data_IF_764986044909
#
_entry.id   IF_764986044909
#
_cell.length_a   1.000
_cell.length_b   1.000
_cell.length_c   1.000
_cell.angle_alpha   90.00
_cell.angle_beta   90.00
_cell.angle_gamma   90.00
#
_symmetry.space_group_name_H-M   'P 1'
#
loop_
_entity.id
_entity.type
_entity.pdbx_description
1 polymer ?
#
# COMPACT_ATOMS: atom_id res chain seq x y z
N UNK A 1 24.98 -3.91 21.92
CA UNK A 1 23.46 -4.35 22.09
C UNK A 1 23.23 -3.30 21.51
N UNK A 2 22.73 -3.56 19.97
CA UNK A 2 21.72 -3.05 19.24
C UNK A 2 20.03 -3.38 19.64
N UNK A 3 19.78 -2.10 20.09
CA UNK A 3 18.16 -2.11 20.66
C UNK A 3 17.26 -2.09 19.34
N UNK A 4 17.82 -2.14 18.21
CA UNK A 4 16.88 -1.59 16.71
C UNK A 4 16.62 -3.11 16.48
N UNK A 5 14.99 -3.44 16.93
CA UNK A 5 14.59 -4.83 16.25
C UNK A 5 13.97 -4.35 15.01
N UNK A 6 15.13 -4.58 14.02
CA UNK A 6 15.16 -4.55 12.28
C UNK A 6 13.96 -5.48 12.14
N UNK A 7 13.29 -6.08 12.91
CA UNK A 7 12.15 -7.16 12.08
C UNK A 7 10.90 -7.25 13.01
N UNK A 8 10.80 -5.93 12.59
CA UNK A 8 9.10 -5.87 12.99
C UNK A 8 8.45 -6.17 11.69
N UNK A 9 8.52 -7.83 11.72
CA UNK A 9 7.40 -8.45 11.07
C UNK A 9 5.95 -8.17 11.29
N UNK A 10 5.15 -6.90 10.58
CA UNK A 10 3.86 -6.86 10.50
C UNK A 10 3.15 -7.78 10.54
N UNK A 11 2.45 -8.70 11.14
CA UNK A 11 1.61 -10.09 10.97
C UNK A 11 0.71 -9.31 10.35
N UNK A 12 0.22 -9.97 9.02
CA UNK A 12 -0.84 -9.49 7.92
C UNK A 12 -1.99 -10.35 8.74
N UNK A 13 -2.35 -9.29 9.49
CA UNK A 13 -3.75 -10.04 10.03
C UNK A 13 -4.90 -10.01 8.90
N UNK A 14 -5.22 -10.99 8.44
CA UNK A 14 -6.02 -11.34 7.75
C UNK A 14 -7.44 -10.76 7.91
N UNK A 15 -8.42 -10.65 6.94
CA UNK A 15 -10.09 -10.59 7.38
C UNK A 15 -10.16 -11.70 8.31
N UNK A 16 -11.65 -11.26 9.14
CA UNK A 16 -12.23 -12.79 9.61
C UNK A 16 -13.03 -13.08 8.45
N UNK A 17 -13.45 -14.78 8.68
CA UNK A 17 -14.14 -15.60 7.37
C UNK A 17 -15.09 -15.22 7.76
N UNK A 18 -16.08 -14.35 8.89
CA UNK A 18 -17.36 -13.60 8.67
C UNK A 18 -17.68 -12.60 7.79
N UNK A 19 -16.57 -11.87 8.08
CA UNK A 19 -16.41 -10.49 6.95
C UNK A 19 -15.91 -10.54 6.12
N UNK A 20 -15.21 -11.30 5.68
CA UNK A 20 -15.36 -11.95 3.57
C UNK A 20 -16.82 -12.46 3.52
N UNK A 21 -17.49 -13.32 3.69
CA UNK A 21 -18.95 -13.90 3.80
C UNK A 21 -19.89 -12.76 3.66
N UNK A 22 -20.13 -12.00 4.48
CA UNK A 22 -20.68 -10.49 4.49
C UNK A 22 -20.44 -9.84 3.04
N UNK A 23 -19.03 -9.57 2.99
CA UNK A 23 -18.54 -8.37 2.02
C UNK A 23 -18.65 -8.92 -0.08
N UNK A 24 -18.43 -10.63 0.30
CA UNK A 24 -18.82 -11.17 -0.71
C UNK A 24 -20.39 -11.51 -1.04
N UNK A 25 -21.51 -11.66 -0.05
CA UNK A 25 -22.78 -11.51 0.33
C UNK A 25 -23.08 -10.08 -0.50
N UNK A 26 -22.92 -9.12 0.06
CA UNK A 26 -22.88 -7.39 -0.28
C UNK A 26 -22.59 -7.27 -1.80
N UNK A 27 -21.52 -7.75 -2.07
CA UNK A 27 -21.30 -7.53 -3.66
C UNK A 27 -21.94 -8.48 -4.85
N UNK A 28 -22.58 -9.25 -4.35
CA UNK A 28 -23.53 -10.47 -5.48
C UNK A 28 -25.00 -9.84 -5.11
N UNK A 29 -25.23 -9.30 -3.74
CA UNK A 29 -26.44 -8.32 -3.60
C UNK A 29 -26.38 -7.32 -4.52
N UNK A 30 -25.49 -6.43 -4.66
CA UNK A 30 -25.59 -5.21 -5.60
C UNK A 30 -25.74 -5.35 -7.15
N UNK A 31 -25.04 -6.95 -8.02
CA UNK A 31 -24.93 -7.44 -8.94
C UNK A 31 -26.40 -7.80 -9.10
N UNK A 32 -26.82 -8.96 -8.28
CA UNK A 32 -28.01 -9.33 -8.79
C UNK A 32 -29.33 -7.69 -8.06
N UNK A 33 -29.00 -7.05 -7.65
CA UNK A 33 -30.34 -5.53 -8.04
C UNK A 33 -29.79 -4.19 -8.86
N UNK A 34 -28.54 -4.47 -9.12
CA UNK A 34 -28.14 -3.53 -10.17
C UNK A 34 -29.09 -3.87 -11.93
N UNK A 35 -29.32 -4.22 -12.07
CA UNK A 35 -30.54 -4.44 -13.13
C UNK A 35 -31.77 -3.99 -12.87
N UNK A 36 -32.03 -3.63 -11.47
CA UNK A 36 -33.55 -3.22 -10.88
C UNK A 36 -33.28 -1.29 -11.69
N UNK A 37 -32.27 -0.85 -11.54
CA UNK A 37 -32.15 0.08 -11.79
C UNK A 37 -32.34 0.61 -13.05
N UNK A 38 -32.26 -0.21 -13.51
CA UNK A 38 -33.16 -0.31 -15.27
C UNK A 38 -34.15 -0.87 -15.81
N UNK A 39 -35.08 -1.10 -14.69
CA UNK A 39 -36.01 -1.82 -14.71
C UNK A 39 -36.26 -2.85 -15.55
N UNK A 40 -34.80 -3.77 -15.27
CA UNK A 40 -35.06 -5.03 -15.39
C UNK A 40 -34.91 -6.28 -14.61
N UNK A 41 -34.81 -7.26 -14.58
CA UNK A 41 -35.40 -8.19 -13.70
C UNK A 41 -34.46 -8.50 -12.98
N UNK A 42 -34.21 -9.10 -11.73
CA UNK A 42 -32.86 -9.35 -11.04
C UNK A 42 -32.53 -10.27 -11.79
N UNK A 43 -30.83 -10.55 -11.16
CA UNK A 43 -30.25 -11.56 -11.42
C UNK A 43 -30.15 -12.84 -10.77
N UNK A 44 -31.07 -13.94 -11.08
CA UNK A 44 -31.52 -14.70 -10.13
C UNK A 44 -30.14 -15.39 -9.85
N UNK A 45 -29.10 -15.77 -10.16
CA UNK A 45 -27.85 -16.15 -10.03
C UNK A 45 -27.30 -15.80 -8.88
N UNK A 46 -27.33 -14.11 -8.84
CA UNK A 46 -26.17 -13.85 -8.04
C UNK A 46 -26.98 -13.10 -7.05
N UNK A 47 -28.55 -13.57 -6.90
CA UNK A 47 -29.24 -13.74 -5.52
C UNK A 47 -29.01 -14.75 -5.26
N UNK A 48 -28.92 -15.86 -5.70
CA UNK A 48 -28.47 -17.56 -4.93
C UNK A 48 -27.46 -17.30 -4.52
N UNK A 49 -26.21 -16.60 -5.26
CA UNK A 49 -24.96 -16.59 -4.84
C UNK A 49 -25.06 -15.75 -3.29
N UNK A 50 -25.68 -14.53 -3.52
CA UNK A 50 -25.89 -13.82 -2.36
C UNK A 50 -26.53 -14.48 -1.18
N UNK A 51 -27.35 -14.82 -1.30
CA UNK A 51 -28.25 -15.83 -0.16
C UNK A 51 -26.73 -16.53 0.41
N UNK A 52 -26.51 -17.95 -0.25
CA UNK A 52 -25.65 -18.62 -0.29
C UNK A 52 -24.10 -18.37 0.78
N UNK A 53 -24.17 -17.11 0.29
CA UNK A 53 -22.41 -16.75 0.65
C UNK A 53 -23.04 -15.86 2.35
N UNK A 54 -24.26 -15.46 2.50
CA UNK A 54 -24.70 -14.68 3.63
C UNK A 54 -24.90 -16.10 4.58
N UNK A 55 -25.69 -16.95 4.40
CA UNK A 55 -26.01 -17.97 5.02
C UNK A 55 -24.77 -18.68 5.27
N UNK A 56 -23.77 -19.13 4.28
CA UNK A 56 -22.27 -19.84 5.12
C UNK A 56 -21.55 -18.89 6.60
N UNK A 57 -21.67 -17.80 5.94
CA UNK A 57 -21.17 -16.85 6.75
C UNK A 57 -21.89 -16.21 8.32
N UNK A 58 -22.98 -16.75 8.18
CA UNK A 58 -23.81 -16.49 9.60
C UNK A 58 -23.99 -18.38 10.42
N UNK A 59 -24.28 -19.27 9.73
CA UNK A 59 -24.21 -20.47 10.14
C UNK A 59 -22.96 -21.17 10.42
N UNK A 60 -21.91 -20.97 9.51
CA UNK A 60 -20.71 -21.82 9.45
C UNK A 60 -19.31 -21.17 8.59
N UNK A 61 -18.97 -20.37 9.44
CA UNK A 61 -17.90 -19.05 8.57
C UNK A 61 -16.45 -20.23 8.55
N UNK A 62 -16.76 -20.88 9.17
CA UNK A 62 -15.02 -21.94 8.96
C UNK A 62 -15.32 -22.26 7.68
N UNK A 63 -16.27 -22.75 6.86
CA UNK A 63 -16.24 -23.25 5.34
C UNK A 63 -15.71 -22.31 4.67
N UNK A 64 -15.82 -20.75 4.84
CA UNK A 64 -15.20 -19.46 3.86
C UNK A 64 -14.02 -19.61 4.38
N UNK A 65 -13.44 -20.43 5.16
CA UNK A 65 -11.68 -19.91 5.68
C UNK A 65 -10.56 -19.85 4.76
N UNK A 66 -10.66 -21.67 3.82
CA UNK A 66 -10.21 -21.71 2.78
C UNK A 66 -9.83 -20.78 1.32
N UNK A 67 -11.23 -20.16 1.37
CA UNK A 67 -11.58 -19.09 0.29
C UNK A 67 -11.28 -17.72 0.46
N UNK A 68 -11.20 -17.25 1.65
CA UNK A 68 -10.65 -16.39 2.54
C UNK A 68 -8.75 -16.48 2.67
N UNK A 69 -8.22 -17.20 3.04
CA UNK A 69 -6.69 -17.64 3.04
C UNK A 69 -6.52 -17.39 1.19
N UNK A 70 -6.95 -17.40 0.29
CA UNK A 70 -6.47 -17.96 -1.20
C UNK A 70 -6.99 -16.56 -1.52
N UNK A 71 -8.00 -15.73 -0.86
CA UNK A 71 -8.59 -14.45 -1.47
C UNK A 71 -7.32 -13.36 -1.03
N UNK A 72 -6.91 -13.48 0.25
CA UNK A 72 -6.11 -12.93 0.56
C UNK A 72 -4.62 -12.83 0.59
N UNK A 73 -3.95 -14.15 0.11
CA UNK A 73 -2.69 -14.51 -1.02
C UNK A 73 -2.57 -13.92 -2.22
N UNK A 74 -4.30 -13.82 -2.97
CA UNK A 74 -4.47 -12.99 -4.28
C UNK A 74 -3.88 -11.75 -3.93
N UNK A 75 -4.76 -11.07 -2.77
CA UNK A 75 -4.36 -9.45 -2.17
C UNK A 75 -2.42 -9.46 -2.55
N UNK A 76 -2.30 -10.14 -1.49
CA UNK A 76 -0.47 -10.08 -1.26
C UNK A 76 -0.06 -9.97 -2.54
N UNK A 77 -0.41 -11.15 -3.47
CA UNK A 77 0.15 -11.05 -4.41
C UNK A 77 0.08 -10.19 -5.16
N UNK A 78 -0.73 -9.50 -5.48
CA UNK A 78 -1.28 -8.31 -6.14
C UNK A 78 -0.74 -6.96 -5.56
N UNK A 79 -0.87 -6.87 -4.64
CA UNK A 79 -0.37 -5.94 -3.87
C UNK A 79 1.81 -5.57 -4.14
N UNK A 80 2.13 -7.04 -4.57
CA UNK A 80 3.30 -7.07 -4.59
C UNK A 80 4.27 -6.80 -6.23
N UNK A 81 2.77 -6.23 -6.86
CA UNK A 81 2.90 -6.00 -8.62
C UNK A 81 2.43 -4.63 -8.32
N UNK A 82 1.61 -4.24 -7.53
CA UNK A 82 0.80 -2.44 -7.49
C UNK A 82 1.72 -1.86 -7.07
N UNK A 83 2.55 -1.97 -5.76
CA UNK A 83 3.22 -1.35 -4.82
C UNK A 83 4.41 -0.70 -5.67
N UNK A 84 5.04 -1.78 -6.51
CA UNK A 84 6.00 -0.91 -7.27
C UNK A 84 6.00 -0.36 -8.65
N UNK A 85 4.02 -1.22 -8.75
CA UNK A 85 3.73 0.23 -10.32
C UNK A 85 3.61 1.19 -9.66
N UNK A 86 3.11 1.30 -8.68
CA UNK A 86 2.15 3.03 -8.42
C UNK A 86 3.79 3.96 -7.46
N UNK A 87 5.05 3.06 -7.50
CA UNK A 87 5.96 3.74 -6.65
C UNK A 87 6.89 4.33 -8.39
N UNK A 88 6.81 3.66 -9.43
CA UNK A 88 7.37 3.48 -10.41
C UNK A 88 6.42 4.60 -11.26
N UNK A 89 5.21 4.62 -11.34
CA UNK A 89 4.23 5.72 -11.48
C UNK A 89 4.73 6.90 -10.86
N UNK A 90 4.66 7.13 -9.70
CA UNK A 90 5.21 8.61 -9.03
C UNK A 90 6.56 9.09 -9.32
N UNK A 91 7.26 8.23 -9.59
CA UNK A 91 8.77 8.71 -9.90
C UNK A 91 8.93 9.06 -11.51
N UNK A 92 8.24 8.66 -12.16
CA UNK A 92 8.15 8.97 -13.50
C UNK A 92 7.08 10.17 -14.15
N UNK A 93 6.34 10.22 -13.16
CA UNK A 93 5.08 11.36 -13.51
C UNK A 93 5.77 12.55 -12.72
N UNK A 94 5.84 12.32 -11.53
CA UNK A 94 5.88 13.43 -10.27
C UNK A 94 7.91 13.69 -10.14
N UNK A 95 8.42 12.78 -9.62
CA UNK A 95 9.75 12.88 -9.29
C UNK A 95 10.84 13.18 -10.40
N UNK A 96 10.55 12.76 -11.30
CA UNK A 96 11.33 12.50 -12.87
C UNK A 96 11.28 13.97 -13.25
N UNK A 97 10.18 14.37 -13.94
CA UNK A 97 9.69 15.88 -14.76
C UNK A 97 10.48 16.46 -13.28
N UNK A 98 10.21 16.80 -11.89
CA UNK A 98 10.71 17.35 -11.43
C UNK A 98 12.17 17.77 -11.54
N UNK A 99 12.92 17.10 -11.51
CA UNK A 99 14.37 16.61 -11.70
C UNK A 99 15.09 17.32 -13.04
N UNK A 100 14.38 16.63 -13.75
CA UNK A 100 14.67 17.88 -15.32
C UNK A 100 13.86 18.82 -15.52
N UNK A 101 12.91 19.57 -14.96
CA UNK A 101 13.00 20.98 -14.61
C UNK A 101 13.82 21.17 -14.17
N UNK A 102 14.22 21.01 -12.98
CA UNK A 102 15.38 21.76 -11.94
C UNK A 102 16.50 21.80 -12.69
N UNK A 103 16.72 20.70 -13.40
CA UNK A 103 18.29 20.58 -14.44
C UNK A 103 18.50 21.77 -15.62
N UNK A 104 17.41 21.63 -16.09
CA UNK A 104 16.70 22.50 -17.37
C UNK A 104 16.82 24.08 -16.67
N UNK A 105 16.46 24.35 -15.24
CA UNK A 105 16.54 25.65 -14.49
C UNK A 105 18.67 26.23 -13.80
N UNK A 106 18.89 24.54 -14.36
CA UNK A 106 20.87 25.16 -14.07
C UNK A 106 20.87 24.81 -12.32
N UNK A 107 19.55 24.45 -12.06
CA UNK A 107 19.88 24.09 -10.02
C UNK A 107 20.79 22.44 -9.73
N UNK A 108 21.23 22.87 -9.80
CA UNK A 108 22.57 21.66 -9.08
C UNK A 108 22.56 21.25 -7.45
N UNK A 109 20.98 20.82 -7.27
CA UNK A 109 20.59 20.45 -5.75
C UNK A 109 21.59 19.36 -5.26
N UNK A 110 22.37 18.35 -6.02
CA UNK A 110 23.04 17.16 -5.31
C UNK A 110 24.02 17.79 -5.73
N UNK A 111 24.29 18.52 -6.03
CA UNK A 111 26.16 18.99 -6.30
C UNK A 111 27.15 17.69 -7.24
N UNK A 112 26.06 17.12 -8.07
CA UNK A 112 26.58 16.31 -8.78
C UNK A 112 28.02 16.49 -9.92
N UNK A 113 28.05 17.55 -10.25
CA UNK A 113 29.49 18.17 -11.42
C UNK A 113 30.38 17.82 -10.16
N UNK A 114 31.36 17.39 -11.14
CA UNK A 114 32.84 17.22 -10.44
C UNK A 114 33.37 18.85 -10.71
N UNK A 115 33.63 19.30 -9.44
CA UNK A 115 34.70 20.66 -9.63
C UNK A 115 36.36 20.06 -9.17
N UNK A 116 36.88 20.17 -10.74
CA UNK A 116 38.32 19.96 -9.88
C UNK A 116 39.14 20.92 -9.62
N UNK A 117 38.64 21.81 -9.66
CA UNK A 117 39.23 23.14 -9.03
C UNK A 117 38.77 23.18 -7.21
N UNK A 118 37.98 22.63 -6.60
CA UNK A 118 37.39 22.24 -5.62
C UNK A 118 38.73 21.66 -4.50
N UNK A 119 38.91 22.51 -3.52
CA UNK A 119 39.86 22.01 -2.43
C UNK A 119 39.33 20.46 -1.72
N UNK A 120 38.03 20.92 -1.30
CA UNK A 120 37.62 19.68 -1.02
C UNK A 120 35.98 19.65 -1.20
N UNK A 121 35.31 18.39 -0.91
CA UNK A 121 33.94 19.11 -1.53
C UNK A 121 32.85 18.66 -0.12
N UNK A 122 34.06 18.99 0.88
CA UNK A 122 33.01 18.86 2.35
C UNK A 122 32.49 19.94 2.66
N UNK A 123 31.16 20.10 3.44
CA UNK A 123 30.08 20.47 3.26
C UNK A 123 30.65 21.21 4.91
N UNK A 124 30.89 22.47 5.01
CA UNK A 124 31.32 23.09 6.79
C UNK A 124 29.79 23.59 6.99
N UNK A 125 29.75 22.54 8.31
CA UNK A 125 28.35 23.52 8.73
C UNK A 125 28.65 24.64 9.72
N UNK A 126 27.86 25.21 9.31
CA UNK A 126 27.74 26.80 10.39
C UNK A 126 26.34 27.01 10.79
N UNK A 127 26.18 26.81 12.16
CA UNK A 127 26.73 27.02 13.55
C UNK A 127 27.07 24.95 13.44
N UNK A 128 28.45 24.86 14.00
CA UNK A 128 28.74 23.57 13.94
C UNK A 128 27.49 22.73 14.72
N UNK A 129 27.32 21.36 14.81
CA UNK A 129 25.82 20.10 15.06
C UNK A 129 25.51 20.97 16.31
N UNK A 130 24.33 20.24 16.92
CA UNK A 130 23.93 20.74 18.03
C UNK A 130 25.25 20.12 18.98
N UNK A 131 25.65 20.56 20.56
CA UNK A 131 26.15 20.75 21.36
C UNK A 131 25.98 19.20 21.87
N UNK A 132 27.10 18.27 22.12
CA UNK A 132 27.06 17.15 22.70
C UNK A 132 26.08 16.87 23.93
N UNK A 133 25.77 17.72 24.83
CA UNK A 133 24.89 17.77 26.31
C UNK A 133 23.01 17.96 25.43
N UNK A 134 23.14 18.36 24.33
CA UNK A 134 21.65 18.15 23.95
C UNK A 134 20.64 16.44 23.66
N UNK A 135 21.98 15.70 23.36
CA UNK A 135 21.67 14.75 23.23
C UNK A 135 21.00 13.30 24.63
N UNK A 136 20.35 14.54 25.25
CA UNK A 136 19.43 14.18 27.17
C UNK A 136 19.21 12.58 27.07
N UNK A 137 18.48 11.81 25.96
CA UNK A 137 17.89 10.09 25.67
C UNK A 137 18.78 9.39 24.19
N UNK A 138 19.76 9.38 24.71
CA UNK A 138 20.54 8.53 23.47
C UNK A 138 20.14 7.08 23.87
N UNK A 139 19.76 6.44 24.83
CA UNK A 139 19.55 4.92 25.57
C UNK A 139 18.06 5.00 26.01
#
# INVERSE_FOLDING_TARGET
>A
MAHESLQRQTEVKGSSDRAFGLVFGAFFLLIALWPLLAARPPRWWAVAASAAFLLVAWLAPALLKPLNRLWLQLGLLLHRITSPVILGILFFVFFAPMGLVMRLFGKDLLRLRIDRQASSYWIERRPPGPPPESLSNQF
#
